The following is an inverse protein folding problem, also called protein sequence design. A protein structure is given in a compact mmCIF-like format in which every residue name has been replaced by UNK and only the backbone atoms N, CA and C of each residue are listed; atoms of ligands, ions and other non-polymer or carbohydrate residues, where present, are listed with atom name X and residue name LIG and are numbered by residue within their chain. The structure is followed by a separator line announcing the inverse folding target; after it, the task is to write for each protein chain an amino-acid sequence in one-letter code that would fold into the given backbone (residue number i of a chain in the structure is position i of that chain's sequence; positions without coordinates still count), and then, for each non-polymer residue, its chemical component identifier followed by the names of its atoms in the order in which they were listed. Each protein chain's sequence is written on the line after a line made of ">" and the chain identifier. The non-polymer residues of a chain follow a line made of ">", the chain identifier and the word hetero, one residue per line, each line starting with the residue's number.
data_IF_044570341698
#
_entry.id   IF_044570341698
#
_cell.length_a   1.000
_cell.length_b   1.000
_cell.length_c   1.000
_cell.angle_alpha   90.00
_cell.angle_beta   90.00
_cell.angle_gamma   90.00
#
_symmetry.space_group_name_H-M   'P 1'
#
loop_
_entity.id
_entity.type
_entity.pdbx_description
1 polymer ?
#
# COMPACT_ATOMS: atom_id res chain seq x y z
N UNK A 1 18.14 -15.14 2.47
CA UNK A 1 17.46 -13.39 1.88
C UNK A 1 16.81 -13.54 0.54
N UNK A 2 15.82 -12.37 0.58
CA UNK A 2 14.80 -11.80 0.00
C UNK A 2 14.82 -10.91 -0.31
N UNK A 3 15.15 -10.70 -2.05
CA UNK A 3 15.37 -10.06 -2.54
C UNK A 3 13.84 -9.24 -3.60
N UNK A 4 14.05 -8.07 -3.10
CA UNK A 4 12.63 -7.31 -3.80
C UNK A 4 13.67 -6.57 -5.10
N UNK A 5 12.89 -7.12 -6.32
CA UNK A 5 13.48 -6.83 -7.44
C UNK A 5 12.29 -6.75 -8.39
N UNK A 6 13.10 -6.57 -10.11
CA UNK A 6 11.91 -6.27 -10.84
C UNK A 6 10.82 -7.76 -10.88
N UNK A 7 11.63 -8.53 -11.21
CA UNK A 7 10.92 -10.07 -11.71
C UNK A 7 9.89 -9.87 -10.10
N UNK A 8 10.16 -10.40 -9.19
CA UNK A 8 9.16 -10.20 -7.66
C UNK A 8 7.62 -8.88 -7.93
N UNK A 9 8.28 -7.71 -8.19
CA UNK A 9 7.42 -6.51 -8.22
C UNK A 9 6.35 -7.06 -9.59
N UNK A 10 6.90 -7.71 -11.00
CA UNK A 10 6.18 -7.70 -12.11
C UNK A 10 5.35 -8.96 -11.53
N UNK A 11 5.63 -10.12 -10.73
CA UNK A 11 4.63 -11.10 -10.18
C UNK A 11 3.35 -10.97 -9.58
N UNK A 12 3.83 -9.55 -8.74
CA UNK A 12 3.07 -9.54 -7.97
C UNK A 12 1.78 -8.30 -8.43
N UNK A 13 2.00 -7.73 -9.55
CA UNK A 13 1.50 -6.93 -10.01
C UNK A 13 0.52 -7.84 -10.90
N UNK A 14 0.96 -8.96 -11.56
CA UNK A 14 0.28 -10.08 -12.51
C UNK A 14 -1.04 -10.13 -11.53
N UNK A 15 -0.70 -10.58 -10.20
CA UNK A 15 -1.57 -11.38 -10.04
C UNK A 15 -2.61 -10.58 -9.28
N UNK A 16 -2.17 -9.22 -9.15
CA UNK A 16 -3.29 -7.96 -8.53
C UNK A 16 -4.12 -7.99 -9.99
N UNK A 17 -3.74 -8.06 -11.72
CA UNK A 17 -4.45 -7.57 -12.61
C UNK A 17 -5.67 -8.66 -12.37
N UNK A 18 -5.28 -10.17 -11.73
CA UNK A 18 -6.20 -11.57 -12.42
C UNK A 18 -6.76 -11.41 -10.76
N UNK A 19 -6.90 -10.63 -9.70
CA UNK A 19 -7.77 -10.54 -8.73
C UNK A 19 -8.88 -9.35 -9.11
N UNK A 20 -9.91 -9.92 -8.36
CA UNK A 20 -11.44 -9.31 -8.57
C UNK A 20 -11.45 -7.90 -8.14
N UNK A 21 -10.62 -8.10 -6.96
CA UNK A 21 -10.53 -6.21 -6.66
C UNK A 21 -9.28 -5.42 -6.88
N UNK A 22 -8.24 -6.40 -7.81
CA UNK A 22 -7.32 -5.49 -8.47
C UNK A 22 -6.75 -5.31 -7.95
N UNK A 23 -5.83 -5.72 -6.72
CA UNK A 23 -4.77 -5.97 -5.99
C UNK A 23 -4.68 -7.24 -5.16
N UNK A 24 -3.13 -7.40 -4.91
CA UNK A 24 -2.66 -8.55 -4.53
C UNK A 24 -1.56 -8.48 -3.28
N UNK A 25 -1.23 -8.59 -2.08
CA UNK A 25 -0.46 -8.79 -1.24
C UNK A 25 0.35 -9.83 -1.34
N UNK A 26 1.94 -9.51 -1.43
CA UNK A 26 2.84 -10.72 -0.97
C UNK A 26 3.27 -10.34 0.21
N UNK A 27 3.23 -11.02 1.48
CA UNK A 27 3.39 -11.07 2.50
C UNK A 27 5.33 -11.42 2.67
N UNK A 28 6.00 -10.78 3.25
CA UNK A 28 7.12 -11.12 4.54
C UNK A 28 7.06 -11.43 5.53
N UNK A 29 6.06 -11.31 6.10
CA UNK A 29 5.90 -12.16 7.74
C UNK A 29 5.33 -13.11 7.58
N UNK A 30 5.61 -14.58 8.06
CA UNK A 30 4.67 -15.45 8.10
C UNK A 30 3.45 -15.59 8.95
N UNK A 31 3.55 -14.82 9.68
CA UNK A 31 1.85 -14.52 10.99
C UNK A 31 1.54 -13.63 10.42
N UNK A 32 0.06 -13.10 11.12
CA UNK A 32 -1.03 -12.11 10.97
C UNK A 32 0.06 -11.05 12.68
N UNK A 33 0.41 -11.68 13.03
CA UNK A 33 0.49 -11.40 14.55
C UNK A 33 2.14 -11.56 15.01
N UNK A 34 3.14 -11.12 14.16
CA UNK A 34 4.09 -10.54 13.80
C UNK A 34 4.25 -9.69 14.37
N UNK A 35 5.46 -9.28 14.95
CA UNK A 35 5.53 -7.60 15.54
C UNK A 35 5.69 -6.76 14.47
N UNK A 36 6.30 -6.98 13.58
CA UNK A 36 6.34 -6.06 12.32
C UNK A 36 5.76 -6.78 10.74
N UNK A 37 4.68 -6.17 10.32
CA UNK A 37 4.12 -6.82 9.07
C UNK A 37 5.10 -6.17 7.92
N UNK A 38 5.21 -7.10 7.10
CA UNK A 38 6.05 -6.59 5.82
C UNK A 38 5.84 -7.17 5.09
N UNK A 39 5.44 -6.54 3.71
CA UNK A 39 4.42 -6.62 2.44
C UNK A 39 4.52 -5.30 1.90
N UNK A 40 4.57 -6.48 0.15
CA UNK A 40 4.43 -5.43 -0.79
C UNK A 40 2.81 -5.85 -1.15
N UNK A 41 2.28 -4.26 -1.41
CA UNK A 41 1.31 -4.33 -1.87
C UNK A 41 0.95 -3.40 -3.19
N UNK A 42 0.46 -4.43 -4.55
CA UNK A 42 0.22 -4.35 -5.86
C UNK A 42 -1.35 -3.77 -6.06
N UNK A 43 -1.53 -2.10 -6.34
CA UNK A 43 -2.97 -2.04 -6.66
C UNK A 43 -2.94 -1.54 -8.22
N UNK A 44 -3.47 -2.26 -8.84
CA UNK A 44 -3.77 -1.45 -10.23
C UNK A 44 -4.85 -0.29 -10.23
N UNK A 45 -4.95 0.02 -10.93
CA UNK A 45 -5.88 1.32 -11.45
C UNK A 45 -7.44 0.54 -11.65
N UNK A 46 -8.19 1.58 -10.73
CA UNK A 46 -9.64 1.21 -10.66
C UNK A 46 -9.91 0.23 -9.47
N UNK A 47 -8.58 -0.31 -7.93
CA UNK A 47 -8.82 -0.90 -7.42
C UNK A 47 -9.73 0.34 -6.22
N UNK A 48 -10.73 -0.31 -5.56
CA UNK A 48 -11.20 0.20 -4.70
C UNK A 48 -10.70 0.15 -2.96
N UNK A 49 -10.33 1.05 -2.32
CA UNK A 49 -10.14 0.83 -0.88
C UNK A 49 -10.75 1.67 0.23
N UNK A 50 -11.95 1.37 0.81
CA UNK A 50 -12.26 2.18 1.72
C UNK A 50 -11.48 2.67 3.00
N UNK A 51 -11.90 4.02 2.83
CA UNK A 51 -11.63 4.82 4.44
C UNK A 51 -11.23 3.99 5.39
N UNK A 52 -9.87 3.58 6.13
CA UNK A 52 -10.10 2.71 7.24
C UNK A 52 -9.11 3.43 8.37
N UNK A 53 -9.13 3.25 9.63
CA UNK A 53 -7.57 2.79 10.26
C UNK A 53 -8.04 2.27 11.10
N UNK A 54 -6.44 1.86 11.74
CA UNK A 54 -6.19 0.83 12.61
C UNK A 54 -5.78 1.64 14.06
N UNK A 55 -7.03 0.47 15.35
CA UNK A 55 -7.74 1.36 16.13
C UNK A 55 -7.11 0.32 17.34
N UNK A 56 -7.20 -0.85 17.12
CA UNK A 56 -7.05 -1.76 18.03
C UNK A 56 -6.14 -3.24 17.86
N UNK A 57 -4.56 -2.58 17.57
CA UNK A 57 -4.28 -2.31 18.38
C UNK A 57 -4.57 -1.01 17.17
N UNK A 58 -3.92 0.41 17.76
CA UNK A 58 -3.20 1.44 16.79
C UNK A 58 -1.98 1.41 16.76
N UNK A 59 -1.83 1.58 15.14
CA UNK A 59 -0.57 1.33 14.35
C UNK A 59 -0.21 2.58 13.44
N UNK A 60 0.69 2.65 13.80
CA UNK A 60 1.81 3.70 12.57
C UNK A 60 2.44 2.86 11.36
N UNK A 61 1.76 3.20 10.18
CA UNK A 61 2.43 3.08 8.97
C UNK A 61 2.71 3.73 7.69
N UNK A 62 4.41 2.90 7.92
CA UNK A 62 5.29 3.67 6.82
C UNK A 62 4.58 2.72 5.46
N UNK A 63 4.82 3.35 4.07
CA UNK A 63 5.03 3.03 3.22
C UNK A 63 5.69 3.81 2.29
N UNK A 64 6.11 2.64 1.21
CA UNK A 64 7.32 3.13 -0.04
C UNK A 64 6.22 3.15 -1.35
N UNK A 65 6.40 3.82 -1.91
CA UNK A 65 6.18 3.35 -3.75
C UNK A 65 7.41 3.52 -4.40
N UNK A 66 7.15 2.25 -4.75
CA UNK A 66 8.08 1.36 -5.48
C UNK A 66 8.21 1.64 -7.54
N UNK A 67 6.81 1.67 -7.67
CA UNK A 67 6.31 2.14 -8.77
C UNK A 67 4.91 2.54 -8.97
N UNK A 68 4.93 3.32 -10.13
CA UNK A 68 3.75 4.28 -10.24
C UNK A 68 3.13 5.53 -9.56
N UNK A 69 2.72 5.79 -9.32
CA UNK A 69 1.61 7.35 -8.73
C UNK A 69 0.72 6.88 -8.08
N UNK A 70 0.04 7.79 -6.83
CA UNK A 70 -0.59 7.19 -5.81
C UNK A 70 -1.05 8.60 -5.24
N UNK A 71 -2.68 8.73 -5.13
CA UNK A 71 -2.91 9.93 -4.26
C UNK A 71 -3.33 9.18 -3.20
N UNK A 72 -3.07 9.70 -1.95
CA UNK A 72 -2.93 9.54 -0.11
C UNK A 72 -3.86 10.38 0.20
N UNK A 73 -4.94 9.89 0.52
CA UNK A 73 -6.21 11.15 1.28
C UNK A 73 -6.55 10.70 2.25
N UNK A 74 -5.97 11.60 3.61
CA UNK A 74 -6.79 11.69 4.91
C UNK A 74 -8.06 12.05 5.41
N UNK A 75 -8.61 11.41 5.92
CA UNK A 75 -10.12 12.11 6.66
C UNK A 75 -10.33 11.87 8.05
N UNK A 76 -11.52 13.25 8.40
CA UNK A 76 -11.73 13.27 9.66
C UNK A 76 -12.77 11.75 9.67
N UNK A 77 -13.50 12.18 10.98
CA UNK A 77 -14.61 11.29 11.73
C UNK A 77 -15.88 11.39 11.26
N UNK A 78 -15.87 12.44 10.52
CA UNK A 78 -17.16 13.08 9.65
C UNK A 78 -16.90 12.46 7.75
N UNK A 79 -15.96 11.88 7.76
CA UNK A 79 -15.81 11.47 6.60
C UNK A 79 -15.24 12.95 5.16
N UNK A 80 -14.56 13.82 5.73
CA UNK A 80 -13.81 15.12 5.10
C UNK A 80 -12.43 14.48 5.06
N UNK A 81 -12.10 15.35 3.82
CA UNK A 81 -10.65 14.91 3.15
C UNK A 81 -9.90 16.42 4.05
N UNK A 82 -9.16 15.85 5.22
CA UNK A 82 -8.39 16.68 6.23
C UNK A 82 -6.85 17.30 4.79
N UNK A 83 -6.51 15.95 4.83
CA UNK A 83 -4.87 15.72 3.82
C UNK A 83 -5.44 14.97 2.21
N UNK A 84 -4.50 15.95 1.47
CA UNK A 84 -4.37 14.61 -0.01
C UNK A 84 -2.89 15.39 -0.28
N UNK A 85 -2.01 14.22 -0.61
CA UNK A 85 -0.77 14.15 -0.90
C UNK A 85 -0.60 13.11 -2.60
N UNK A 86 0.46 13.15 -3.54
CA UNK A 86 0.54 12.55 -4.43
C UNK A 86 2.01 12.13 -4.49
N UNK A 87 2.07 10.78 -3.97
CA UNK A 87 3.31 9.85 -4.35
C UNK A 87 3.58 9.54 -5.86
N UNK A 88 4.73 10.31 -6.25
CA UNK A 88 5.30 9.90 -7.47
C UNK A 88 6.66 9.95 -7.32
N UNK A 89 7.58 8.31 -7.40
CA UNK A 89 8.89 8.66 -7.38
C UNK A 89 9.72 8.88 -8.33
N UNK A 90 9.12 9.67 -9.55
CA UNK A 90 9.31 10.42 -11.19
C UNK A 90 9.83 11.55 -10.28
N UNK A 91 8.63 12.01 -8.91
CA UNK A 91 8.75 13.56 -8.81
C UNK A 91 9.08 13.62 -7.83
N UNK A 92 10.17 13.04 -7.01
CA UNK A 92 10.09 12.73 -5.52
C UNK A 92 9.53 12.69 -4.82
N UNK A 93 8.52 11.78 -4.76
CA UNK A 93 7.98 12.11 -3.58
C UNK A 93 7.46 10.30 -3.74
N UNK A 94 8.50 9.67 -2.42
CA UNK A 94 8.63 7.91 -2.58
C UNK A 94 7.43 7.59 -1.47
N UNK A 95 6.82 8.36 -0.36
CA UNK A 95 6.62 7.68 0.14
C UNK A 95 6.00 8.68 1.25
N UNK A 96 4.82 7.74 2.56
CA UNK A 96 4.43 8.63 3.53
C UNK A 96 4.32 7.50 5.10
N UNK A 97 4.36 7.65 5.95
CA UNK A 97 4.24 7.89 7.35
C UNK A 97 2.72 8.45 8.09
N UNK A 98 1.49 7.50 8.14
CA UNK A 98 0.44 7.59 8.46
C UNK A 98 -0.05 7.09 9.99
#
# INVERSE_FOLDING_TARGET
>A
MKIINEQLLDETQAKALQSPRLRMNYNFHERLDDPINRLLNAMEPGTYLRPHRHLNPAKDEIFLLLRGKVAVFLFDEEGNITEKTILNPKEGAYGAEI
#
